data_IF_430397493571
#
_entry.id   IF_430397493571
#
_cell.length_a   1.000
_cell.length_b   1.000
_cell.length_c   1.000
_cell.angle_alpha   90.00
_cell.angle_beta   90.00
_cell.angle_gamma   90.00
#
_symmetry.space_group_name_H-M   'P 1'
#
loop_
_entity.id
_entity.type
_entity.pdbx_description
1 polymer ?
#
# COMPACT_ATOMS: atom_id res chain seq x y z
N UNK A 1 -21.71 -2.04 -13.44
CA UNK A 1 -20.25 -1.69 -13.14
C UNK A 1 -19.62 -3.57 -13.59
N UNK A 2 -19.27 -3.25 -15.04
CA UNK A 2 -18.27 -4.73 -15.37
C UNK A 2 -17.10 -4.49 -14.91
N UNK A 3 -16.21 -5.72 -15.19
CA UNK A 3 -15.02 -5.43 -14.71
C UNK A 3 -14.25 -4.88 -15.65
N UNK A 4 -14.16 -4.56 -16.53
CA UNK A 4 -13.58 -2.90 -17.04
C UNK A 4 -13.57 -1.73 -16.37
N UNK A 5 -14.69 -1.63 -16.17
CA UNK A 5 -15.34 0.05 -15.52
C UNK A 5 -14.92 -0.62 -13.52
N UNK A 6 -15.08 -1.37 -13.14
CA UNK A 6 -14.16 -2.22 -11.87
C UNK A 6 -12.49 -1.77 -12.35
N UNK A 7 -11.73 -2.03 -12.74
CA UNK A 7 -10.14 -2.00 -12.90
C UNK A 7 -9.91 -0.56 -13.42
N UNK A 8 -10.66 0.13 -14.44
CA UNK A 8 -10.73 1.55 -14.88
C UNK A 8 -10.68 2.49 -13.81
N UNK A 9 -11.80 2.09 -12.83
CA UNK A 9 -12.24 3.78 -11.78
C UNK A 9 -11.06 2.56 -10.29
N UNK A 10 -10.57 1.93 -10.44
CA UNK A 10 -9.44 1.78 -9.06
C UNK A 10 -8.56 2.65 -8.85
N UNK A 11 -8.67 3.32 -8.03
CA UNK A 11 -7.39 3.79 -7.51
C UNK A 11 -6.81 3.92 -6.29
N UNK A 12 -5.37 4.61 -6.29
CA UNK A 12 -4.96 4.09 -4.12
C UNK A 12 -5.44 5.58 -4.03
N UNK A 13 -6.34 5.43 -3.14
CA UNK A 13 -6.94 5.85 -2.03
C UNK A 13 -6.51 6.25 -0.98
N UNK A 14 -5.97 8.01 -0.28
CA UNK A 14 -5.23 8.30 0.34
C UNK A 14 -5.70 8.70 1.75
N UNK A 15 -7.60 8.74 1.37
CA UNK A 15 -8.05 9.59 2.59
C UNK A 15 -9.70 8.66 3.16
N UNK A 16 -9.94 8.30 3.63
CA UNK A 16 -11.40 7.05 4.63
C UNK A 16 -12.21 7.89 4.94
N UNK A 17 -13.54 7.63 4.92
CA UNK A 17 -14.49 8.22 5.74
C UNK A 17 -14.27 7.34 6.90
N UNK A 18 -14.80 7.57 8.18
CA UNK A 18 -15.32 6.84 9.24
C UNK A 18 -16.08 6.00 9.11
N UNK A 19 -16.87 5.67 8.12
CA UNK A 19 -17.72 5.00 8.24
C UNK A 19 -17.15 3.64 7.95
N UNK A 20 -17.53 2.51 9.18
CA UNK A 20 -17.40 0.90 9.05
C UNK A 20 -17.66 0.45 8.04
N UNK A 21 -16.76 -0.48 7.07
CA UNK A 21 -17.55 -1.32 6.17
C UNK A 21 -18.06 -2.76 7.01
N UNK A 22 -19.27 -3.07 6.83
CA UNK A 22 -20.16 -4.57 7.42
C UNK A 22 -19.69 -5.66 6.94
N UNK A 23 -19.47 -6.37 8.39
CA UNK A 23 -18.69 -7.45 8.11
C UNK A 23 -18.83 -8.49 6.88
N UNK A 24 -20.07 -8.52 6.31
CA UNK A 24 -20.88 -9.41 5.72
C UNK A 24 -19.94 -9.03 4.28
N UNK A 25 -19.80 -7.74 4.21
CA UNK A 25 -19.02 -7.38 2.98
C UNK A 25 -17.91 -7.34 2.40
N UNK A 26 -17.13 -7.54 3.81
CA UNK A 26 -15.16 -7.79 3.68
C UNK A 26 -15.24 -9.76 3.40
N UNK A 27 -16.41 -10.25 4.38
CA UNK A 27 -16.39 -11.75 3.84
C UNK A 27 -16.47 -12.04 2.31
N UNK A 28 -17.34 -11.38 2.15
CA UNK A 28 -17.63 -11.36 0.71
C UNK A 28 -16.51 -11.26 -0.23
N UNK A 29 -16.32 -10.22 -0.21
CA UNK A 29 -14.85 -9.64 -0.59
C UNK A 29 -13.74 -10.89 -0.45
N UNK A 30 -13.53 -11.37 0.75
CA UNK A 30 -11.91 -12.02 1.02
C UNK A 30 -12.00 -13.11 0.31
N UNK A 31 -13.49 -13.53 -0.03
CA UNK A 31 -13.89 -15.04 -0.29
C UNK A 31 -13.71 -15.38 -1.79
N UNK A 32 -14.09 -13.82 -2.53
CA UNK A 32 -13.66 -13.75 -3.78
C UNK A 32 -11.97 -14.06 -4.08
N UNK A 33 -11.35 -13.13 -3.16
CA UNK A 33 -10.12 -12.80 -3.08
C UNK A 33 -9.23 -14.03 -3.08
N UNK A 34 -9.68 -15.00 -2.25
CA UNK A 34 -9.13 -16.49 -2.41
C UNK A 34 -9.36 -17.45 -3.76
N UNK A 35 -10.11 -16.65 -4.74
CA UNK A 35 -9.89 -17.16 -5.81
C UNK A 35 -9.17 -17.03 -6.66
N UNK A 36 -8.18 -16.43 -6.13
CA UNK A 36 -7.05 -15.87 -7.42
C UNK A 36 -6.15 -17.41 -7.66
N UNK A 37 -5.34 -17.33 -8.68
CA UNK A 37 -4.47 -18.28 -8.58
C UNK A 37 -3.21 -18.41 -8.10
N UNK A 38 -2.65 -19.89 -7.72
CA UNK A 38 -1.26 -19.76 -7.19
C UNK A 38 -0.37 -20.68 -7.77
N UNK A 39 0.87 -21.05 -7.74
CA UNK A 39 1.62 -21.49 -8.00
C UNK A 39 0.88 -22.76 -7.44
N UNK A 40 0.71 -23.72 -7.83
CA UNK A 40 0.14 -25.75 -7.71
C UNK A 40 -0.74 -25.29 -6.95
N UNK A 41 -1.59 -24.41 -6.77
CA UNK A 41 -2.64 -23.76 -5.75
C UNK A 41 -2.64 -23.96 -4.39
N UNK A 42 -1.18 -23.85 -3.71
CA UNK A 42 -0.71 -23.45 -2.72
C UNK A 42 -1.50 -22.57 -1.82
N UNK A 43 -2.11 -21.47 -2.29
CA UNK A 43 -2.71 -20.33 -1.29
C UNK A 43 -1.94 -19.60 -0.54
N UNK A 44 -0.65 -19.34 -0.68
CA UNK A 44 0.19 -18.92 0.32
C UNK A 44 0.11 -17.66 1.23
N UNK A 45 -1.31 -17.24 1.13
CA UNK A 45 -1.76 -15.99 1.81
C UNK A 45 -2.16 -16.06 3.34
N UNK A 46 -1.64 -15.45 4.12
CA UNK A 46 -2.19 -15.09 5.61
C UNK A 46 -2.80 -13.94 5.44
N UNK A 47 -3.88 -13.93 5.66
CA UNK A 47 -4.78 -12.83 5.90
C UNK A 47 -5.63 -12.05 7.46
N UNK A 48 -5.09 -10.92 7.82
CA UNK A 48 -5.55 -10.84 8.98
C UNK A 48 -6.07 -9.55 8.45
N UNK A 49 -7.85 -9.56 9.16
CA UNK A 49 -8.66 -8.02 9.31
C UNK A 49 -8.61 -7.54 10.63
N UNK A 50 -8.30 -6.46 10.56
CA UNK A 50 -8.25 -5.58 11.73
C UNK A 50 -9.47 -4.50 11.71
N UNK A 51 -9.96 -3.99 12.49
CA UNK A 51 -11.43 -3.60 12.94
C UNK A 51 -11.70 -2.99 13.87
N UNK A 52 -12.06 -1.65 14.34
CA UNK A 52 -12.70 -1.57 15.72
C UNK A 52 -11.43 -1.35 16.47
N UNK A 53 -11.56 -1.43 17.69
CA UNK A 53 -10.39 -0.67 18.65
C UNK A 53 -9.12 -1.73 18.40
N UNK A 54 -8.97 -2.83 17.74
CA UNK A 54 -7.32 -3.28 17.19
C UNK A 54 -6.88 -2.61 16.29
N UNK A 55 -7.46 -2.01 15.11
CA UNK A 55 -7.21 -0.78 14.07
C UNK A 55 -6.59 0.56 14.71
N UNK A 56 -7.44 0.67 15.94
CA UNK A 56 -7.43 2.31 16.51
C UNK A 56 -6.14 2.02 16.81
N UNK A 57 -5.62 1.54 17.84
CA UNK A 57 -4.39 0.97 18.79
C UNK A 57 -3.27 0.66 17.38
N UNK A 58 -3.30 -0.27 15.95
CA UNK A 58 -2.26 -0.07 15.46
C UNK A 58 -2.13 1.08 15.04
N UNK A 59 -3.03 1.69 14.63
CA UNK A 59 -2.88 3.27 13.75
C UNK A 59 -2.24 4.22 15.14
N UNK A 60 -2.35 3.88 16.07
CA UNK A 60 -1.74 4.88 17.12
C UNK A 60 -0.19 4.26 17.17
N UNK A 61 0.15 3.22 17.53
CA UNK A 61 1.37 2.83 17.73
C UNK A 61 2.04 3.49 16.02
N UNK A 62 1.51 2.95 15.26
CA UNK A 62 2.38 3.33 14.25
C UNK A 62 2.79 4.88 13.86
N UNK A 63 1.76 5.44 14.09
CA UNK A 63 1.58 6.98 14.30
C UNK A 63 2.68 7.60 14.89
N UNK A 64 2.76 6.91 16.45
CA UNK A 64 3.96 7.09 17.39
C UNK A 64 5.37 6.93 16.84
N UNK A 65 5.39 5.45 16.17
CA UNK A 65 6.73 5.43 15.65
C UNK A 65 7.37 6.29 14.40
N UNK A 66 6.30 6.43 13.73
CA UNK A 66 6.57 7.67 12.58
C UNK A 66 6.77 8.87 13.22
N UNK A 67 6.70 9.38 13.69
CA UNK A 67 6.85 10.52 15.02
C UNK A 67 8.04 11.07 15.23
N UNK A 68 8.33 9.64 15.55
CA UNK A 68 9.69 9.22 16.52
C UNK A 68 10.81 9.17 15.03
N UNK A 69 10.24 9.47 14.31
CA UNK A 69 11.09 8.69 12.96
C UNK A 69 12.08 7.78 13.12
N UNK A 70 11.14 6.18 13.62
CA UNK A 70 11.53 5.26 13.46
C UNK A 70 11.63 4.45 11.90
N UNK A 71 13.25 3.67 12.14
CA UNK A 71 12.95 3.45 10.42
C UNK A 71 12.16 1.88 10.32
N UNK A 72 11.34 2.11 10.90
CA UNK A 72 10.13 0.55 10.99
C UNK A 72 11.12 -0.93 10.82
N UNK A 73 10.24 -1.88 10.98
CA UNK A 73 10.67 -3.38 11.44
C UNK A 73 11.28 -3.52 10.00
N UNK A 74 12.57 -4.45 10.09
CA UNK A 74 13.26 -5.16 8.74
C UNK A 74 12.29 -5.89 8.44
N UNK A 75 12.40 -5.41 6.80
CA UNK A 75 11.73 -6.21 5.46
C UNK A 75 11.73 -7.64 4.78
N UNK A 76 10.47 -8.29 5.46
CA UNK A 76 10.73 -9.92 5.01
C UNK A 76 11.51 -9.97 3.56
N UNK A 77 11.38 -9.55 2.81
CA UNK A 77 12.09 -9.71 1.34
C UNK A 77 12.25 -7.53 0.62
N UNK A 78 13.13 -8.07 -0.48
CA UNK A 78 13.81 -6.57 -1.00
C UNK A 78 12.38 -6.40 -1.62
N UNK A 79 11.51 -5.26 -1.54
CA UNK A 79 10.09 -4.74 -2.94
C UNK A 79 10.84 -4.70 -3.62
N UNK A 80 11.74 -3.92 -3.75
CA UNK A 80 12.37 -3.76 -5.55
C UNK A 80 13.75 -4.90 -5.75
N UNK A 81 13.93 -4.89 -7.00
CA UNK A 81 15.64 -4.96 -6.78
C UNK A 81 16.30 -3.99 -6.61
N UNK A 82 17.63 -3.97 -5.99
CA UNK A 82 18.66 -3.16 -5.71
C UNK A 82 18.76 -2.37 -6.82
N UNK A 83 19.18 -2.49 -7.88
CA UNK A 83 19.23 -2.12 -9.35
C UNK A 83 17.95 -1.66 -9.90
N UNK A 84 16.81 -0.63 -10.09
CA UNK A 84 16.01 -0.82 -10.68
C UNK A 84 16.02 -0.02 -11.94
N UNK A 85 15.61 -0.65 -13.71
CA UNK A 85 16.02 -0.16 -14.50
C UNK A 85 15.05 1.62 -14.85
N UNK A 86 15.97 2.36 -15.16
CA UNK A 86 15.89 3.76 -15.81
C UNK A 86 14.07 4.29 -15.71
N UNK A 87 13.21 3.11 -16.80
CA UNK A 87 12.26 3.15 -17.01
C UNK A 87 11.24 3.21 -16.01
N UNK A 88 11.67 2.31 -14.91
CA UNK A 88 10.52 1.95 -13.65
C UNK A 88 11.10 3.79 -12.55
N UNK A 89 12.21 4.05 -12.40
CA UNK A 89 12.92 5.24 -11.94
C UNK A 89 11.95 6.30 -12.01
N UNK A 90 12.23 6.64 -13.31
CA UNK A 90 11.68 7.56 -14.01
C UNK A 90 9.80 8.15 -13.69
N UNK A 91 9.50 6.53 -13.68
CA UNK A 91 8.24 6.63 -13.32
C UNK A 91 7.93 6.50 -12.27
N UNK A 92 8.36 6.05 -11.19
CA UNK A 92 8.74 6.61 -9.80
C UNK A 92 8.34 7.58 -9.38
N UNK A 93 9.38 8.82 -9.68
CA UNK A 93 10.22 9.77 -9.20
C UNK A 93 8.40 10.53 -10.05
N UNK A 94 8.34 10.81 -11.26
CA UNK A 94 7.12 11.32 -12.00
C UNK A 94 5.67 11.08 -10.28
N UNK A 95 5.84 10.00 -10.38
CA UNK A 95 4.28 9.39 -9.86
C UNK A 95 4.50 10.18 -8.06
N UNK A 96 6.03 10.37 -7.77
CA UNK A 96 6.28 11.09 -6.86
C UNK A 96 5.96 11.91 -6.70
N UNK A 97 6.16 13.17 -7.74
CA UNK A 97 6.04 14.14 -7.91
C UNK A 97 5.02 14.59 -7.68
N UNK A 98 3.81 14.18 -8.49
CA UNK A 98 2.67 14.43 -9.06
C UNK A 98 2.00 14.18 -7.37
N UNK A 99 2.24 13.47 -6.50
CA UNK A 99 1.58 12.90 -5.27
C UNK A 99 2.09 14.21 -4.31
N UNK A 100 3.35 14.80 -4.17
CA UNK A 100 3.51 16.03 -3.56
C UNK A 100 3.31 17.18 -3.62
N UNK A 101 2.68 17.67 -5.32
CA UNK A 101 2.04 19.03 -5.75
C UNK A 101 0.52 18.44 -5.24
N UNK A 102 0.32 17.48 -5.62
CA UNK A 102 -1.24 17.16 -4.92
C UNK A 102 -2.13 17.30 -3.83
N UNK A 103 -0.96 17.32 -2.72
CA UNK A 103 -0.41 17.09 -1.21
C UNK A 103 -0.52 19.07 -0.62
N UNK A 104 0.07 20.14 -1.70
CA UNK A 104 0.43 21.18 -1.16
C UNK A 104 1.83 21.21 -0.54
N UNK A 105 2.94 20.05 -0.91
CA UNK A 105 3.75 20.02 -0.26
C UNK A 105 4.91 19.97 -1.38
N UNK A 106 5.76 21.02 -0.94
CA UNK A 106 6.72 21.06 -2.22
C UNK A 106 8.28 20.36 -1.48
N UNK A 107 8.37 19.72 -1.01
CA UNK A 107 9.10 18.51 -1.11
C UNK A 107 10.10 17.97 -2.21
N UNK A 108 11.03 17.90 -1.75
CA UNK A 108 12.21 17.41 -2.78
C UNK A 108 11.62 16.06 -2.88
N UNK A 109 11.83 15.83 -4.40
CA UNK A 109 11.31 14.46 -4.71
C UNK A 109 11.81 12.91 -4.46
N UNK A 110 11.68 12.35 -3.65
CA UNK A 110 12.33 11.09 -2.90
C UNK A 110 13.37 10.36 -4.36
N UNK A 111 14.29 10.52 -3.76
CA UNK A 111 15.39 9.58 -4.51
C UNK A 111 15.05 7.71 -4.56
N UNK A 112 14.17 7.36 -5.79
CA UNK A 112 13.83 6.18 -6.01
C UNK A 112 14.31 4.95 -5.30
N UNK A 113 13.52 4.08 -5.21
CA UNK A 113 13.89 2.70 -4.72
C UNK A 113 15.41 2.14 -4.95
N UNK A 114 16.17 1.63 -4.08
CA UNK A 114 17.24 1.52 -4.81
C UNK A 114 18.81 2.30 -5.05
N UNK A 115 18.55 3.67 -4.49
CA UNK A 115 19.47 5.03 -4.30
C UNK A 115 19.90 5.23 -3.04
N UNK A 116 20.79 3.91 -2.60
CA UNK A 116 21.43 4.63 -1.27
C UNK A 116 22.49 5.96 -2.05
N UNK A 117 22.38 7.04 -1.27
CA UNK A 117 23.62 7.86 -0.87
C UNK A 117 24.45 7.67 -0.74
N UNK A 118 25.77 7.96 -1.44
CA UNK A 118 27.26 7.30 -1.24
C UNK A 118 27.21 8.07 0.44
#
# INVERSE_FOLDING_TARGET
>A
MDVYEAVDSRRAVRAFSDEPVPKEVLERVLTAATRAPSSGNLQPWHMYVVTGEPLAELKRRTTARALASDPGDERQYPMYPDELALLYTDRFSAAAAQRYEALGSHATTPTGPGRSLP
#
